data_IF_463152469588
#
_entry.id   IF_463152469588
#
_cell.length_a   1.000
_cell.length_b   1.000
_cell.length_c   1.000
_cell.angle_alpha   90.00
_cell.angle_beta   90.00
_cell.angle_gamma   90.00
#
_symmetry.space_group_name_H-M   'P 1'
#
loop_
_entity.id
_entity.type
_entity.pdbx_description
1 polymer ?
#
# COMPACT_ATOMS: atom_id res chain seq x y z
N UNK A 1 -3.12 8.53 3.13
CA UNK A 1 -2.08 8.38 1.97
C UNK A 1 -2.69 8.40 0.43
N UNK A 2 -2.54 9.91 0.03
CA UNK A 2 -2.51 10.03 -1.89
C UNK A 2 -1.97 8.93 -2.80
N UNK A 3 -2.57 8.63 -3.67
CA UNK A 3 -1.62 7.34 -4.56
C UNK A 3 -2.92 7.41 -5.84
N UNK A 4 -2.02 7.08 -7.15
CA UNK A 4 -2.65 6.61 -8.34
C UNK A 4 -2.75 5.39 -8.51
N UNK A 5 -3.35 4.88 -9.45
CA UNK A 5 -3.32 3.50 -9.83
C UNK A 5 -2.55 3.20 -10.88
N UNK A 6 -1.68 2.48 -11.24
CA UNK A 6 -0.58 2.38 -12.27
C UNK A 6 -1.02 1.43 -12.85
N UNK A 7 -1.59 -0.02 -12.14
CA UNK A 7 -1.64 -1.24 -13.25
C UNK A 7 -2.58 -2.23 -12.30
N UNK A 8 -3.88 -2.51 -12.77
CA UNK A 8 -4.65 -3.12 -11.66
C UNK A 8 -5.16 -4.36 -12.62
N UNK A 9 -5.27 -5.46 -12.61
CA UNK A 9 -6.02 -6.52 -12.99
C UNK A 9 -6.77 -7.05 -11.73
N UNK A 10 -7.95 -8.18 -11.89
CA UNK A 10 -8.70 -8.64 -10.60
C UNK A 10 -7.66 -9.49 -9.99
N UNK A 11 -8.18 -8.57 -8.43
CA UNK A 11 -7.85 -9.39 -7.26
C UNK A 11 -5.49 -8.94 -7.36
N UNK A 12 -5.75 -8.10 -8.75
CA UNK A 12 -4.34 -7.18 -7.94
C UNK A 12 -4.06 -5.57 -8.35
N UNK A 13 -3.63 -4.94 -7.13
CA UNK A 13 -3.90 -3.35 -7.89
C UNK A 13 -2.20 -3.15 -7.18
N UNK A 14 -1.41 -2.22 -8.41
CA UNK A 14 -0.15 -1.50 -7.79
C UNK A 14 -0.77 0.07 -8.19
N UNK A 15 -0.09 0.30 -6.97
CA UNK A 15 -0.08 1.67 -6.61
C UNK A 15 0.82 2.52 -6.69
N UNK A 16 1.04 3.86 -7.37
CA UNK A 16 2.26 4.65 -6.49
C UNK A 16 1.98 6.02 -5.64
N UNK A 17 2.60 6.00 -4.50
CA UNK A 17 2.31 7.27 -4.00
C UNK A 17 3.12 8.72 -4.23
N UNK A 18 2.63 9.48 -4.11
CA UNK A 18 3.20 10.91 -4.42
C UNK A 18 4.37 11.12 -3.90
N UNK A 19 5.38 10.76 -3.81
CA UNK A 19 7.05 10.96 -3.31
C UNK A 19 8.01 10.20 -4.60
N UNK A 20 9.02 10.69 -4.54
CA UNK A 20 9.89 10.10 -5.70
C UNK A 20 10.21 9.13 -5.23
N UNK A 21 10.56 8.87 -3.84
CA UNK A 21 11.00 7.11 -3.28
C UNK A 21 10.42 7.02 -2.08
N UNK A 22 10.96 6.06 -1.37
CA UNK A 22 10.44 5.61 0.17
C UNK A 22 12.40 5.31 0.57
N UNK A 23 12.37 5.78 1.88
CA UNK A 23 13.24 5.22 2.79
C UNK A 23 12.72 2.75 2.63
N UNK A 24 13.95 3.00 3.49
CA UNK A 24 14.00 1.60 3.85
C UNK A 24 12.58 1.18 4.90
N UNK A 25 13.01 2.33 5.92
CA UNK A 25 11.73 2.42 7.07
C UNK A 25 10.71 2.73 6.73
N UNK A 26 10.43 3.61 5.73
CA UNK A 26 9.14 3.71 5.33
C UNK A 26 8.21 2.94 3.99
N UNK A 27 9.33 2.24 3.95
CA UNK A 27 8.63 0.63 2.83
C UNK A 27 8.26 -0.73 3.57
N UNK A 28 9.12 -0.53 4.79
CA UNK A 28 8.72 -1.52 6.10
C UNK A 28 7.28 -1.21 6.76
N UNK A 29 7.23 0.05 6.99
CA UNK A 29 5.99 0.56 7.70
C UNK A 29 4.62 -0.03 6.58
N UNK A 30 5.08 1.05 5.29
CA UNK A 30 3.86 0.71 4.40
C UNK A 30 3.95 -0.93 4.49
N UNK A 31 4.45 -1.88 4.43
CA UNK A 31 4.43 -3.36 3.89
C UNK A 31 3.63 -3.79 5.03
N UNK A 32 4.03 -3.60 5.94
CA UNK A 32 3.32 -4.11 7.47
C UNK A 32 2.07 -3.92 7.38
N UNK A 33 1.78 -2.75 7.03
CA UNK A 33 0.29 -2.19 7.17
C UNK A 33 -0.57 -2.92 6.21
N UNK A 34 -0.21 -2.55 5.06
CA UNK A 34 -0.97 -3.18 4.26
C UNK A 34 -0.89 -4.83 4.43
N UNK A 35 -0.50 -5.45 5.14
CA UNK A 35 -0.42 -6.86 5.54
C UNK A 35 -1.54 -7.27 6.33
N UNK A 36 -2.11 -6.10 7.52
CA UNK A 36 -2.66 -6.40 8.03
C UNK A 36 -4.65 -6.32 7.18
N UNK A 37 -4.05 -5.41 6.52
CA UNK A 37 -5.87 -5.14 5.98
C UNK A 37 -6.13 -6.45 5.34
N UNK A 38 -7.80 -6.35 5.42
CA UNK A 38 -8.56 -7.18 5.35
C UNK A 38 -8.79 -7.90 3.98
N UNK A 39 -8.32 -9.03 3.80
CA UNK A 39 -8.36 -9.84 2.25
C UNK A 39 -7.21 -9.59 1.88
N UNK A 40 -6.29 -9.22 2.12
CA UNK A 40 -4.44 -8.88 1.24
C UNK A 40 -4.23 -10.16 1.82
N UNK A 41 -3.53 -11.09 0.84
CA UNK A 41 -3.08 -11.91 0.65
C UNK A 41 -1.05 -12.25 0.57
N UNK A 42 -1.10 -10.72 -0.53
CA UNK A 42 0.75 -10.48 -0.77
C UNK A 42 0.81 -9.08 -1.37
N UNK A 43 1.92 -8.32 -0.71
CA UNK A 43 2.65 -7.54 -0.47
C UNK A 43 3.70 -7.13 -0.95
N UNK A 44 4.08 -6.35 -1.90
CA UNK A 44 5.56 -6.03 -2.71
C UNK A 44 5.80 -4.45 -2.46
N UNK A 45 6.24 -4.18 -1.76
CA UNK A 45 6.76 -3.12 -1.65
C UNK A 45 8.02 -2.21 -2.47
N UNK A 46 8.01 -1.49 -4.05
CA UNK A 46 9.30 -0.74 -4.61
C UNK A 46 9.36 0.58 -3.75
N UNK A 47 10.86 0.42 -3.19
CA UNK A 47 11.06 1.94 -2.26
C UNK A 47 11.65 2.63 -3.02
N UNK A 48 12.27 2.32 -4.70
CA UNK A 48 13.10 3.67 -5.59
C UNK A 48 11.67 3.68 -6.23
N UNK A 49 10.78 3.52 -6.57
CA UNK A 49 9.83 4.23 -7.22
C UNK A 49 8.90 4.59 -6.25
N UNK A 50 8.32 4.41 -5.13
CA UNK A 50 7.56 4.45 -3.77
C UNK A 50 5.88 3.85 -4.72
N UNK A 51 6.30 2.73 -5.24
CA UNK A 51 5.13 1.87 -5.76
C UNK A 51 4.64 0.83 -4.68
N UNK A 52 3.28 0.45 -4.62
CA UNK A 52 2.67 -0.84 -3.64
C UNK A 52 2.17 -1.68 -4.49
N UNK A 53 2.32 -3.13 -5.05
CA UNK A 53 1.25 -3.94 -5.22
C UNK A 53 0.70 -5.06 -4.21
N UNK A 54 -0.22 -4.97 -4.49
CA UNK A 54 -0.95 -5.40 -3.22
C UNK A 54 -2.00 -6.92 -4.17
N UNK A 55 -1.37 -7.81 -3.72
CA UNK A 55 -2.71 -9.45 -4.20
C UNK A 55 -3.74 -9.05 -3.38
N UNK A 56 -4.66 -9.32 -3.55
CA UNK A 56 -6.41 -9.49 -2.20
C UNK A 56 -7.32 -10.30 -2.86
N UNK A 57 -8.26 -10.94 -2.04
CA UNK A 57 -9.61 -11.38 -2.39
C UNK A 57 -10.44 -10.36 -1.21
N UNK A 58 -11.73 -10.62 -1.99
CA UNK A 58 -12.95 -9.28 -1.33
C UNK A 58 -13.14 -8.46 -1.97
N UNK A 59 -13.38 -6.73 -1.18
CA UNK A 59 -13.68 -6.21 -2.10
C UNK A 59 -12.70 -4.98 -2.30
N UNK A 60 -12.45 -5.15 -3.72
CA UNK A 60 -11.43 -3.75 -3.85
C UNK A 60 -11.38 -2.50 -3.33
N UNK A 61 -12.69 -1.98 -3.11
CA UNK A 61 -12.88 -1.41 -2.17
C UNK A 61 -12.43 -0.31 -0.94
N UNK A 62 -12.47 -1.71 -0.66
CA UNK A 62 -12.15 -1.68 1.14
C UNK A 62 -10.24 -2.02 1.15
N UNK A 63 -10.07 -2.50 0.00
CA UNK A 63 -8.63 -2.51 -0.14
C UNK A 63 -7.80 -0.88 -0.46
N UNK A 64 -8.25 -0.40 -1.79
CA UNK A 64 -8.05 1.03 -2.13
C UNK A 64 -8.35 1.69 -0.61
N UNK A 65 -9.81 1.51 0.31
CA UNK A 65 -10.28 2.78 0.85
C UNK A 65 -8.35 2.85 2.37
N UNK A 66 -8.78 1.59 2.76
CA UNK A 66 -7.15 0.99 3.35
C UNK A 66 -6.28 1.61 3.36
N UNK A 67 -5.91 1.86 1.83
CA UNK A 67 -4.62 2.56 1.48
C UNK A 67 -4.61 3.89 1.93
N UNK A 68 -5.90 4.48 1.34
CA UNK A 68 -5.90 6.12 1.33
C UNK A 68 -5.60 6.34 2.91
N UNK A 69 -6.29 5.84 3.88
CA UNK A 69 -6.09 5.70 5.21
C UNK A 69 -4.53 5.91 5.78
N UNK A 70 -3.62 5.05 5.23
CA UNK A 70 -2.20 5.04 5.44
C UNK A 70 -1.68 6.70 5.54
N UNK A 71 -0.89 6.53 6.84
CA UNK A 71 -0.46 7.10 7.11
C UNK A 71 0.95 7.07 7.68
N UNK A 72 2.34 7.72 7.36
CA UNK A 72 3.99 7.17 8.27
C UNK A 72 3.75 7.56 9.60
N UNK A 73 2.90 8.68 10.15
CA UNK A 73 2.99 9.46 11.04
C UNK A 73 2.11 8.39 12.46
N UNK A 74 1.17 7.54 11.40
CA UNK A 74 0.13 6.57 12.54
C UNK A 74 1.01 5.79 13.58
N UNK A 75 2.09 5.08 12.92
CA UNK A 75 3.24 4.54 14.02
C UNK A 75 3.48 4.85 14.90
N UNK A 76 3.52 6.73 14.75
CA UNK A 76 3.87 7.26 15.89
C UNK A 76 3.28 7.62 17.19
N UNK A 77 1.59 7.20 17.02
CA UNK A 77 0.71 7.35 17.91
C UNK A 77 0.85 6.41 18.88
N UNK A 78 1.46 5.71 18.86
CA UNK A 78 1.35 4.78 20.02
C UNK A 78 2.35 4.58 20.35
#
# INVERSE_FOLDING_TARGET
>A
MKFVIRHEIRGRVRVHFYQKDMSIRQADLLHYYLCTLPGVKNVRVYERTADAAVVYEGSRRCILEGIQRFSYDSERME
#
